data_IF_043089321777
#
_entry.id   IF_043089321777
#
_cell.length_a   1.000
_cell.length_b   1.000
_cell.length_c   1.000
_cell.angle_alpha   90.00
_cell.angle_beta   90.00
_cell.angle_gamma   90.00
#
_symmetry.space_group_name_H-M   'P 1'
#
loop_
_entity.id
_entity.type
_entity.pdbx_description
1 polymer ?
#
# COMPACT_ATOMS: atom_id res chain seq x y z
N UNK A 1 -56.50 34.27 26.62
CA UNK A 1 -55.33 33.47 26.88
C UNK A 1 -55.83 32.08 25.89
N UNK A 2 -54.28 31.49 25.62
CA UNK A 2 -54.04 30.44 24.45
C UNK A 2 -54.27 29.34 25.24
N UNK A 3 -54.47 27.92 24.68
CA UNK A 3 -54.81 27.20 25.28
C UNK A 3 -53.48 26.00 25.59
N UNK A 4 -53.12 25.77 27.45
CA UNK A 4 -51.80 25.18 27.30
C UNK A 4 -51.83 23.71 26.47
N UNK A 5 -50.81 23.63 25.86
CA UNK A 5 -50.73 22.90 24.95
C UNK A 5 -50.14 21.51 25.99
N UNK A 6 -50.62 19.82 26.07
CA UNK A 6 -50.89 19.53 26.74
C UNK A 6 -49.94 18.00 25.73
N UNK A 7 -48.42 18.97 26.56
CA UNK A 7 -47.46 17.72 25.91
C UNK A 7 -47.58 15.99 25.84
N UNK A 8 -46.48 16.17 24.96
CA UNK A 8 -46.94 14.29 24.32
C UNK A 8 -46.50 13.79 25.84
N UNK A 9 -46.87 12.32 26.13
CA UNK A 9 -46.56 11.88 27.21
C UNK A 9 -45.21 11.36 27.70
N UNK A 10 -44.54 11.10 26.17
CA UNK A 10 -42.95 10.97 26.26
C UNK A 10 -42.04 12.09 26.71
N UNK A 11 -42.95 13.37 26.75
CA UNK A 11 -42.11 14.86 26.80
C UNK A 11 -42.08 14.91 28.40
N UNK A 12 -43.06 14.49 28.95
CA UNK A 12 -43.69 14.54 30.42
C UNK A 12 -42.76 13.22 31.22
N UNK A 13 -42.48 12.51 30.58
CA UNK A 13 -41.83 11.62 31.18
C UNK A 13 -40.64 11.80 31.75
N UNK A 14 -39.89 12.64 30.72
CA UNK A 14 -38.75 12.87 30.26
C UNK A 14 -38.13 14.31 31.00
N UNK A 15 -39.15 15.04 31.58
CA UNK A 15 -39.15 16.11 32.43
C UNK A 15 -39.06 15.34 33.37
N UNK A 16 -40.18 14.17 34.32
CA UNK A 16 -40.34 14.08 35.52
C UNK A 16 -38.92 13.27 35.72
N UNK A 17 -37.94 12.42 34.78
CA UNK A 17 -36.78 11.60 35.05
C UNK A 17 -35.69 12.36 35.34
N UNK A 18 -35.73 13.41 34.54
CA UNK A 18 -34.45 14.91 35.03
C UNK A 18 -34.77 15.56 35.45
N UNK A 19 -36.31 15.53 35.99
CA UNK A 19 -36.32 16.48 37.51
C UNK A 19 -35.78 15.84 38.56
N UNK A 20 -35.85 14.68 39.27
CA UNK A 20 -35.09 14.12 39.78
C UNK A 20 -33.98 13.50 40.08
N UNK A 21 -33.11 14.46 41.47
CA UNK A 21 -31.96 14.68 41.60
C UNK A 21 -31.23 12.85 41.55
N UNK A 22 -30.30 12.95 40.74
CA UNK A 22 -29.24 11.55 40.81
C UNK A 22 -29.01 10.57 41.98
N UNK A 23 -29.17 9.90 42.24
CA UNK A 23 -29.59 8.78 43.40
C UNK A 23 -28.16 8.50 43.53
N UNK A 24 -27.09 9.38 44.78
CA UNK A 24 -26.09 9.03 45.14
C UNK A 24 -25.04 7.69 44.91
N UNK A 25 -24.26 7.69 44.24
CA UNK A 25 -23.50 6.74 43.22
C UNK A 25 -23.45 5.76 45.14
N UNK A 26 -23.24 5.08 45.24
CA UNK A 26 -23.32 4.43 46.41
C UNK A 26 -21.60 3.31 45.74
N UNK A 27 -20.92 3.84 46.04
CA UNK A 27 -19.47 3.40 45.63
C UNK A 27 -19.23 1.95 46.47
N UNK A 28 -19.68 0.68 45.73
CA UNK A 28 -18.98 -0.32 46.60
C UNK A 28 -17.89 -0.34 47.87
N UNK A 29 -17.50 -0.46 48.63
CA UNK A 29 -16.40 -0.23 49.82
C UNK A 29 -15.30 -1.13 49.78
N UNK A 30 -15.56 -1.76 48.45
CA UNK A 30 -14.61 -3.24 48.38
C UNK A 30 -13.94 -2.40 47.07
N UNK A 31 -13.12 -2.12 46.47
CA UNK A 31 -12.17 -2.10 45.78
C UNK A 31 -11.37 -3.28 45.14
N UNK A 32 -12.12 -3.08 44.02
CA UNK A 32 -11.49 -4.91 43.30
C UNK A 32 -9.85 -5.06 43.06
N UNK A 33 -9.34 -6.11 43.67
CA UNK A 33 -7.75 -6.19 43.56
C UNK A 33 -7.27 -5.43 41.98
N UNK A 34 -6.27 -4.96 42.29
CA UNK A 34 -5.95 -4.31 41.18
C UNK A 34 -5.42 -5.42 40.04
N UNK A 35 -6.14 -5.41 38.83
CA UNK A 35 -5.91 -6.30 37.89
C UNK A 35 -4.21 -5.94 37.36
N UNK A 36 -4.07 -6.50 36.67
CA UNK A 36 -1.93 -7.59 36.59
C UNK A 36 -1.82 -6.17 36.05
N UNK A 37 -2.60 -5.45 34.80
CA UNK A 37 -2.30 -4.26 34.17
C UNK A 37 -2.37 -3.01 35.07
N UNK A 38 -2.67 -2.87 35.80
CA UNK A 38 -2.45 -2.29 37.22
C UNK A 38 -1.26 -2.03 38.36
N UNK A 39 -0.66 -3.11 37.86
CA UNK A 39 0.55 -3.52 39.12
C UNK A 39 1.54 -2.33 38.08
N UNK A 40 2.63 -1.92 38.94
CA UNK A 40 3.58 -1.04 38.54
C UNK A 40 4.95 -2.15 38.24
N UNK A 41 5.82 -2.30 37.64
CA UNK A 41 7.25 -3.09 37.03
C UNK A 41 6.85 -4.37 36.53
N UNK A 42 7.91 -4.82 36.40
CA UNK A 42 7.90 -6.12 35.38
C UNK A 42 7.28 -7.20 36.26
N UNK A 43 6.89 -7.97 35.23
CA UNK A 43 6.43 -9.62 35.98
C UNK A 43 7.45 -10.13 36.57
N UNK A 44 7.02 -10.66 38.13
CA UNK A 44 7.68 -11.80 38.56
C UNK A 44 8.17 -12.80 37.59
N UNK A 45 8.74 -13.88 38.08
CA UNK A 45 9.36 -15.34 37.55
C UNK A 45 7.97 -15.89 37.67
N UNK A 46 7.23 -15.93 38.88
CA UNK A 46 6.32 -17.01 38.87
C UNK A 46 4.99 -16.55 38.21
N UNK A 47 4.73 -14.98 38.39
CA UNK A 47 3.91 -14.45 37.53
C UNK A 47 3.83 -14.85 36.07
N UNK A 48 5.20 -14.87 35.31
CA UNK A 48 5.62 -15.25 34.01
C UNK A 48 4.77 -16.66 33.81
N UNK A 49 5.57 -17.95 34.89
CA UNK A 49 4.77 -19.13 34.75
C UNK A 49 3.41 -19.07 35.19
N UNK A 50 2.61 -18.36 35.63
CA UNK A 50 0.87 -18.68 35.77
C UNK A 50 0.66 -17.70 34.46
N UNK A 51 1.36 -16.95 34.31
CA UNK A 51 0.61 -16.54 32.81
C UNK A 51 0.66 -16.98 31.73
N UNK A 52 2.03 -18.09 31.35
CA UNK A 52 1.97 -18.96 30.17
C UNK A 52 1.08 -19.91 30.73
N UNK A 53 1.02 -20.69 31.47
CA UNK A 53 -0.11 -21.59 31.72
C UNK A 53 -1.37 -21.37 31.94
N UNK A 54 -1.72 -20.30 32.37
CA UNK A 54 -3.27 -19.87 32.15
C UNK A 54 -3.57 -19.28 30.55
N UNK A 55 -2.26 -19.36 29.96
CA UNK A 55 -2.83 -18.56 28.37
C UNK A 55 -2.58 -19.78 27.44
N UNK A 56 -1.71 -21.46 27.75
CA UNK A 56 -2.01 -22.04 27.34
C UNK A 56 -2.87 -22.93 27.52
N UNK A 57 -3.63 -23.09 28.45
CA UNK A 57 -4.89 -23.53 28.81
C UNK A 57 -6.03 -22.73 28.32
N UNK A 58 -6.05 -21.62 28.05
CA UNK A 58 -6.65 -20.63 27.12
C UNK A 58 -6.59 -20.95 25.54
N UNK A 59 -5.70 -21.27 24.90
CA UNK A 59 -5.42 -21.66 24.03
C UNK A 59 -5.99 -22.78 23.61
N UNK A 60 -5.96 -23.76 24.29
CA UNK A 60 -6.15 -25.26 24.22
C UNK A 60 -7.87 -25.19 24.33
N UNK A 61 -8.49 -24.54 25.60
CA UNK A 61 -9.53 -24.64 25.39
C UNK A 61 -10.75 -23.44 23.86
N UNK A 62 -10.01 -22.78 23.51
CA UNK A 62 -10.08 -22.27 22.63
C UNK A 62 -10.46 -22.79 20.92
N UNK A 63 -9.19 -24.00 21.13
CA UNK A 63 -8.56 -24.51 20.25
C UNK A 63 -10.20 -25.74 20.18
N UNK A 64 -10.04 -26.31 21.37
CA UNK A 64 -10.80 -27.18 21.74
C UNK A 64 -12.93 -26.62 21.53
N UNK A 65 -12.88 -25.50 21.62
CA UNK A 65 -14.17 -25.02 21.16
C UNK A 65 -14.21 -24.55 19.63
N UNK A 66 -13.32 -24.54 19.28
CA UNK A 66 -13.07 -24.57 17.61
C UNK A 66 -13.70 -25.70 17.25
N UNK A 67 -13.05 -26.48 17.52
CA UNK A 67 -13.06 -28.05 16.96
C UNK A 67 -14.56 -28.18 16.95
N UNK A 68 -14.67 -28.34 18.31
CA UNK A 68 -16.22 -28.85 18.68
C UNK A 68 -17.20 -27.89 18.03
N UNK A 69 -17.18 -26.34 17.59
CA UNK A 69 -18.08 -26.21 16.24
C UNK A 69 -17.79 -26.23 15.21
N UNK A 70 -16.47 -27.26 14.65
CA UNK A 70 -16.23 -27.72 13.70
C UNK A 70 -16.85 -29.02 13.12
N UNK A 71 -16.92 -29.47 14.10
CA UNK A 71 -17.06 -31.48 14.52
C UNK A 71 -18.98 -31.49 14.16
N UNK A 72 -19.64 -30.62 13.98
CA UNK A 72 -20.93 -30.20 13.35
C UNK A 72 -21.22 -30.76 12.04
N UNK A 73 -21.43 -31.29 11.33
CA UNK A 73 -21.68 -31.56 9.63
C UNK A 73 -22.48 -30.06 9.80
N UNK A 74 -21.79 -29.29 9.28
CA UNK A 74 -22.17 -27.47 8.77
C UNK A 74 -23.13 -28.07 7.38
N UNK A 75 -24.07 -27.89 7.49
CA UNK A 75 -25.52 -27.88 6.49
C UNK A 75 -24.67 -26.34 5.55
N UNK A 76 -24.46 -26.73 4.63
CA UNK A 76 -23.85 -25.60 3.68
C UNK A 76 -24.74 -24.22 3.96
N UNK A 77 -23.90 -23.53 4.45
CA UNK A 77 -24.88 -22.20 4.70
C UNK A 77 -24.99 -21.99 3.27
N UNK A 78 -26.25 -21.64 3.01
CA UNK A 78 -26.63 -20.94 1.67
C UNK A 78 -25.98 -19.98 1.12
N UNK A 79 -25.23 -19.32 -0.07
CA UNK A 79 -24.91 -18.35 -0.28
C UNK A 79 -25.67 -17.21 0.03
N UNK A 80 -24.47 -15.97 0.31
CA UNK A 80 -25.31 -15.44 1.28
C UNK A 80 -25.98 -14.39 0.14
N UNK A 81 -26.93 -14.05 0.57
CA UNK A 81 -27.72 -13.13 -1.13
C UNK A 81 -27.60 -11.98 -1.32
N UNK A 82 -27.59 -11.49 -2.36
CA UNK A 82 -26.82 -9.80 -2.83
C UNK A 82 -27.66 -9.06 -1.75
N UNK A 83 -28.58 -9.17 -1.44
CA UNK A 83 -29.48 -8.43 -0.06
C UNK A 83 -28.27 -8.58 1.22
N UNK A 84 -27.77 -9.59 1.72
CA UNK A 84 -27.21 -9.54 3.06
C UNK A 84 -25.51 -8.90 2.61
N UNK A 85 -25.05 -9.27 1.81
CA UNK A 85 -23.91 -8.32 1.41
C UNK A 85 -23.91 -6.87 1.33
N UNK A 86 -25.63 -6.56 1.18
CA UNK A 86 -25.71 -5.15 0.89
C UNK A 86 -25.74 -4.55 2.18
N UNK A 87 -26.50 -5.33 3.22
CA UNK A 87 -26.78 -4.73 4.55
C UNK A 87 -25.30 -5.10 5.81
N UNK A 88 -24.57 -5.74 5.11
CA UNK A 88 -23.34 -5.76 5.61
C UNK A 88 -22.56 -4.86 5.47
N UNK A 89 -22.76 -4.66 4.19
CA UNK A 89 -21.67 -2.91 3.63
C UNK A 89 -22.35 -1.87 4.23
N UNK A 90 -23.77 -1.72 4.31
CA UNK A 90 -24.36 -0.44 5.24
C UNK A 90 -24.05 -0.41 6.58
N UNK A 91 -23.69 -2.11 7.32
CA UNK A 91 -23.53 -1.57 8.43
C UNK A 91 -22.23 -1.66 8.59
N UNK A 92 -21.07 -2.07 7.90
CA UNK A 92 -20.16 -1.42 8.18
C UNK A 92 -19.81 -0.09 7.73
N UNK A 93 -20.24 0.64 6.76
CA UNK A 93 -19.92 2.06 6.73
C UNK A 93 -20.86 2.90 7.85
N UNK A 94 -22.33 2.28 8.65
CA UNK A 94 -22.70 3.22 9.64
C UNK A 94 -21.62 3.08 10.87
N UNK A 95 -20.63 2.09 11.28
CA UNK A 95 -19.69 1.68 12.32
C UNK A 95 -18.63 2.55 11.96
N UNK A 96 -18.00 2.59 10.45
CA UNK A 96 -16.76 3.09 10.19
C UNK A 96 -16.97 4.61 10.50
N UNK A 97 -18.02 5.28 10.40
CA UNK A 97 -18.39 7.03 11.06
C UNK A 97 -17.97 6.72 12.29
N UNK A 98 -17.16 7.92 12.76
CA UNK A 98 -16.97 8.13 14.38
C UNK A 98 -18.94 8.85 14.75
N UNK A 99 -19.12 8.91 16.06
CA UNK A 99 -20.36 9.06 16.66
C UNK A 99 -20.14 10.48 16.56
N UNK A 100 -19.33 11.13 16.92
CA UNK A 100 -18.68 12.80 16.78
C UNK A 100 -17.93 13.17 15.60
N UNK A 101 -18.74 13.62 14.57
CA UNK A 101 -17.48 14.33 13.42
C UNK A 101 -16.87 15.53 13.85
N UNK A 102 -15.57 15.25 14.03
CA UNK A 102 -14.50 16.71 13.71
C UNK A 102 -14.66 17.34 12.91
N UNK A 103 -14.26 18.06 12.54
CA UNK A 103 -13.89 19.40 11.66
C UNK A 103 -12.18 18.95 11.48
N UNK A 104 -11.77 17.85 11.32
CA UNK A 104 -10.40 17.27 10.96
C UNK A 104 -10.66 17.68 9.15
N UNK A 105 -9.28 18.07 8.40
CA UNK A 105 -9.12 18.23 7.18
C UNK A 105 -9.74 16.92 6.66
N UNK A 106 -10.34 16.93 5.50
CA UNK A 106 -11.02 16.38 4.87
C UNK A 106 -10.72 16.04 3.47
N UNK A 107 -9.90 15.56 3.15
CA UNK A 107 -8.78 14.92 2.39
C UNK A 107 -9.84 14.95 0.88
N UNK A 108 -9.20 16.00 -0.05
CA UNK A 108 -10.41 16.63 -1.22
C UNK A 108 -9.93 15.08 -1.66
N UNK A 109 -11.69 15.38 -2.98
CA UNK A 109 -11.54 13.98 -3.90
C UNK A 109 -10.15 13.96 -4.62
N UNK A 110 -9.90 12.55 -4.74
CA UNK A 110 -8.05 12.57 -5.99
C UNK A 110 -8.25 13.65 -7.40
N UNK A 111 -7.88 14.26 -7.56
CA UNK A 111 -8.24 15.25 -8.91
C UNK A 111 -8.68 14.32 -10.10
N UNK A 112 -9.60 13.93 -10.73
CA UNK A 112 -9.67 13.66 -11.98
C UNK A 112 -8.60 13.88 -13.14
N UNK A 113 -7.60 13.28 -13.87
CA UNK A 113 -6.69 13.13 -14.68
C UNK A 113 -7.70 12.58 -15.96
N UNK A 114 -7.75 13.42 -16.72
CA UNK A 114 -8.25 12.97 -17.92
C UNK A 114 -6.84 11.85 -18.94
N UNK A 115 -7.72 10.78 -18.62
CA UNK A 115 -7.46 9.26 -19.10
C UNK A 115 -5.97 9.07 -18.36
N UNK A 116 -5.95 8.41 -17.47
CA UNK A 116 -4.65 7.64 -16.96
C UNK A 116 -4.83 6.11 -17.01
N UNK A 117 -4.54 5.62 -17.36
CA UNK A 117 -4.42 4.65 -17.68
C UNK A 117 -4.31 3.40 -16.53
N UNK A 118 -5.39 3.08 -16.29
CA UNK A 118 -5.18 2.12 -14.96
C UNK A 118 -5.00 0.67 -15.14
N UNK A 119 -3.49 0.11 -15.44
CA UNK A 119 -2.97 -1.04 -15.80
C UNK A 119 -3.85 -2.25 -14.00
N UNK A 120 -5.15 -2.24 -14.39
CA UNK A 120 -5.62 -2.94 -13.81
C UNK A 120 -5.34 -4.42 -13.19
N UNK A 121 -4.89 -4.93 -12.21
CA UNK A 121 -4.77 -6.07 -11.87
C UNK A 121 -3.23 -6.80 -11.09
N UNK A 122 -2.43 -5.38 -11.39
CA UNK A 122 -1.31 -5.20 -10.47
C UNK A 122 -0.94 -5.36 -9.38
N UNK A 123 -1.14 -6.04 -8.27
CA UNK A 123 -0.50 -5.96 -6.99
C UNK A 123 0.51 -4.97 -7.16
N UNK A 124 -0.09 -3.79 -6.32
CA UNK A 124 1.09 -3.46 -5.48
C UNK A 124 2.63 -4.42 -4.91
N UNK A 125 3.98 -3.86 -5.63
CA UNK A 125 4.76 -4.59 -5.13
C UNK A 125 5.46 -4.66 -3.85
N UNK A 126 4.43 -6.16 -2.96
CA UNK A 126 4.74 -6.06 -1.62
C UNK A 126 6.33 -6.70 -1.48
N UNK A 127 6.87 -5.77 -0.28
CA UNK A 127 8.24 -6.72 -0.12
C UNK A 127 8.49 -7.65 -0.32
N UNK A 128 9.35 -8.31 -1.44
CA UNK A 128 9.47 -9.76 -1.14
C UNK A 128 9.97 -10.84 0.17
N UNK A 129 9.26 -11.79 0.32
CA UNK A 129 9.02 -12.79 1.24
C UNK A 129 10.74 -13.24 1.06
N UNK A 130 11.82 -12.44 2.39
CA UNK A 130 12.98 -12.52 2.35
C UNK A 130 13.72 -11.11 2.13
N UNK A 131 12.70 -9.90 2.05
CA UNK A 131 14.38 -8.73 2.12
C UNK A 131 13.73 -8.18 3.30
N UNK A 132 14.84 -7.91 4.43
CA UNK A 132 15.12 -7.76 5.60
C UNK A 132 14.02 -6.74 5.53
N UNK A 133 12.62 -6.52 6.51
CA UNK A 133 11.77 -6.12 6.63
C UNK A 133 12.31 -4.28 7.36
N UNK A 134 13.50 -4.56 7.91
CA UNK A 134 14.61 -3.86 8.20
C UNK A 134 15.22 -3.24 7.17
N UNK A 135 15.08 -2.11 6.31
CA UNK A 135 16.28 -1.74 6.00
C UNK A 135 17.73 -1.31 6.37
N UNK A 136 18.84 -2.24 6.32
CA UNK A 136 19.97 -1.41 6.83
C UNK A 136 20.02 0.29 7.25
N UNK A 137 20.48 0.50 8.24
CA UNK A 137 20.51 2.28 8.79
C UNK A 137 22.31 1.98 8.09
N UNK A 138 21.83 3.14 7.00
CA UNK A 138 22.85 4.01 6.16
C UNK A 138 22.75 5.34 6.27
N UNK A 139 24.53 5.70 7.53
CA UNK A 139 24.43 7.19 7.44
C UNK A 139 23.82 7.89 6.47
N UNK A 140 23.11 9.13 6.22
CA UNK A 140 22.77 9.87 5.63
C UNK A 140 24.09 10.65 4.74
N UNK A 141 25.28 10.45 4.92
CA UNK A 141 26.58 10.68 4.48
C UNK A 141 27.72 10.45 5.77
N UNK A 142 28.72 9.82 4.93
CA UNK A 142 29.68 9.88 5.03
C UNK A 142 30.96 10.43 5.37
N UNK A 143 31.74 10.71 6.51
CA UNK A 143 32.41 11.89 6.28
C UNK A 143 33.97 12.02 5.40
N UNK A 144 34.03 10.34 5.24
CA UNK A 144 35.75 10.14 4.20
C UNK A 144 35.36 9.28 3.37
N UNK A 145 35.82 9.16 2.24
CA UNK A 145 35.24 7.71 1.08
C UNK A 145 36.04 6.83 1.59
N UNK A 146 37.21 6.47 2.49
CA UNK A 146 37.28 5.55 3.60
C UNK A 146 35.97 4.84 4.09
N UNK A 147 36.13 5.96 5.18
CA UNK A 147 34.46 5.68 5.94
C UNK A 147 33.27 4.67 5.33
N UNK A 148 33.18 5.53 4.04
CA UNK A 148 32.02 4.82 2.98
C UNK A 148 32.46 3.21 2.57
N UNK A 149 33.96 3.31 1.97
CA UNK A 149 34.54 2.16 1.52
C UNK A 149 34.08 0.55 2.43
N UNK A 150 34.85 1.42 3.80
CA UNK A 150 35.15 0.20 4.95
C UNK A 150 33.26 -0.17 5.08
N UNK A 151 32.55 0.55 5.42
CA UNK A 151 31.05 0.54 5.47
C UNK A 151 30.84 -0.34 5.18
N UNK A 152 30.72 -0.21 3.15
CA UNK A 152 30.12 -1.05 2.05
C UNK A 152 30.83 -2.53 2.05
N UNK A 153 32.08 -2.44 2.49
CA UNK A 153 32.72 -3.55 2.50
C UNK A 153 32.06 -4.75 3.40
N UNK A 154 31.89 -4.17 4.97
CA UNK A 154 31.71 -5.00 6.30
C UNK A 154 30.01 -4.78 6.44
N UNK A 155 29.05 -4.66 5.26
CA UNK A 155 28.02 -4.49 5.51
C UNK A 155 27.69 -5.93 5.38
N UNK A 156 27.14 -6.17 6.12
CA UNK A 156 26.26 -8.04 5.72
C UNK A 156 24.80 -8.18 6.25
N UNK A 157 24.62 -8.64 5.13
CA UNK A 157 23.07 -8.72 5.12
C UNK A 157 22.80 -10.58 5.45
N UNK A 158 21.63 -10.71 6.52
CA UNK A 158 21.63 -12.02 6.91
C UNK A 158 20.70 -12.80 5.59
N UNK A 159 22.00 -13.55 4.92
CA UNK A 159 21.16 -14.45 3.80
C UNK A 159 20.36 -14.94 4.24
N UNK A 160 19.06 -15.52 3.27
CA UNK A 160 18.04 -16.36 3.89
C UNK A 160 18.78 -18.07 3.12
N UNK A 161 18.45 -19.22 4.12
CA UNK A 161 18.68 -20.36 3.86
C UNK A 161 18.33 -20.71 2.25
N UNK A 162 16.68 -19.79 1.73
CA UNK A 162 16.47 -20.79 0.68
C UNK A 162 17.75 -19.93 -0.36
N UNK A 163 17.91 -18.79 -0.02
CA UNK A 163 18.95 -18.21 -1.19
C UNK A 163 20.70 -18.78 -1.12
N UNK A 164 20.93 -19.53 -0.05
CA UNK A 164 21.92 -20.21 -0.49
C UNK A 164 21.98 -21.17 -1.65
N UNK A 165 20.32 -22.04 -1.79
CA UNK A 165 20.19 -23.15 -2.13
C UNK A 165 19.69 -22.73 -3.34
N UNK A 166 19.34 -21.78 -4.02
CA UNK A 166 18.63 -21.17 -5.06
C UNK A 166 19.44 -21.01 -5.89
N UNK A 167 19.47 -22.14 -7.12
CA UNK A 167 20.08 -22.13 -8.51
C UNK A 167 19.49 -21.34 -9.21
N UNK A 168 20.22 -20.72 -10.19
CA UNK A 168 19.72 -19.52 -11.03
C UNK A 168 18.86 -20.48 -12.45
N UNK A 169 17.99 -19.93 -12.70
CA UNK A 169 16.79 -20.40 -13.81
C UNK A 169 17.80 -20.62 -14.71
N UNK A 170 17.29 -21.35 -15.72
CA UNK A 170 18.01 -21.66 -17.30
C UNK A 170 18.18 -20.61 -17.86
N UNK A 171 16.89 -19.53 -18.07
CA UNK A 171 16.53 -18.06 -18.40
C UNK A 171 18.01 -17.33 -17.91
N UNK A 172 18.24 -17.52 -17.02
CA UNK A 172 19.28 -16.40 -16.41
C UNK A 172 20.83 -16.73 -16.73
N UNK A 173 20.51 -18.11 -16.89
CA UNK A 173 22.19 -18.96 -17.26
C UNK A 173 21.95 -18.67 -18.92
N UNK A 174 20.97 -18.72 -19.48
CA UNK A 174 21.55 -18.24 -21.14
C UNK A 174 21.33 -16.68 -21.40
N UNK A 175 20.76 -15.64 -20.75
CA UNK A 175 20.97 -14.37 -20.87
C UNK A 175 22.54 -14.04 -19.97
N UNK A 176 23.30 -14.90 -19.40
CA UNK A 176 24.41 -14.33 -19.00
C UNK A 176 25.36 -15.07 -19.69
N UNK A 177 25.34 -15.76 -21.00
CA UNK A 177 26.02 -15.85 -21.60
C UNK A 177 26.11 -15.01 -22.48
N UNK A 178 27.91 -14.59 -23.24
CA UNK A 178 28.24 -13.84 -23.89
C UNK A 178 27.13 -13.77 -25.36
N UNK A 179 26.85 -12.52 -25.32
CA UNK A 179 26.14 -12.42 -26.79
C UNK A 179 26.90 -12.74 -28.26
N UNK A 180 26.37 -14.05 -28.98
CA UNK A 180 26.92 -14.63 -30.00
C UNK A 180 26.81 -13.58 -31.31
N UNK A 181 27.55 -12.83 -31.69
CA UNK A 181 27.62 -12.33 -32.79
C UNK A 181 27.87 -12.66 -34.43
N UNK A 182 26.93 -12.77 -35.24
CA UNK A 182 25.78 -11.52 -35.37
C UNK A 182 24.98 -11.69 -34.53
N UNK A 183 24.43 -10.47 -34.49
CA UNK A 183 23.03 -10.57 -33.59
C UNK A 183 22.18 -11.11 -34.41
N UNK A 184 20.94 -12.15 -33.68
CA UNK A 184 20.29 -13.04 -34.89
C UNK A 184 18.93 -12.02 -35.35
N UNK A 185 18.76 -11.10 -35.88
CA UNK A 185 17.92 -10.54 -36.85
C UNK A 185 16.55 -10.70 -36.13
N UNK A 186 15.41 -10.08 -35.71
CA UNK A 186 14.21 -10.65 -35.51
C UNK A 186 13.74 -10.72 -36.92
N UNK A 187 13.83 -10.52 -37.56
CA UNK A 187 13.15 -11.01 -38.62
C UNK A 187 14.10 -11.89 -39.72
N UNK A 188 13.80 -12.69 -40.21
CA UNK A 188 14.13 -13.57 -41.40
C UNK A 188 13.91 -12.88 -43.01
N UNK A 189 15.11 -11.35 -42.70
CA UNK A 189 15.48 -11.17 -44.27
C UNK A 189 16.08 -12.22 -45.07
N UNK A 190 15.25 -12.40 -45.93
CA UNK A 190 15.85 -13.56 -47.22
C UNK A 190 17.08 -12.19 -47.19
N UNK A 191 18.94 -12.86 -47.44
CA UNK A 191 19.55 -12.04 -47.71
C UNK A 191 20.04 -11.33 -48.98
N UNK A 192 19.40 -11.87 -50.21
CA UNK A 192 19.04 -10.82 -50.87
C UNK A 192 18.52 -9.32 -50.86
N UNK A 193 17.61 -9.25 -50.11
CA UNK A 193 17.61 -7.85 -49.48
C UNK A 193 18.12 -6.41 -49.05
N UNK A 194 19.50 -6.70 -48.66
CA UNK A 194 20.51 -5.67 -48.20
C UNK A 194 20.41 -4.82 -49.38
N UNK A 195 19.91 -4.28 -49.79
CA UNK A 195 19.52 -2.48 -50.38
C UNK A 195 20.99 -2.31 -49.90
N UNK A 196 21.86 -2.27 -50.98
CA UNK A 196 22.84 -1.55 -50.98
C UNK A 196 23.25 -0.21 -50.87
N UNK A 197 23.55 0.36 -49.99
CA UNK A 197 23.87 1.65 -49.70
C UNK A 197 24.55 2.62 -51.16
N UNK A 198 23.72 3.06 -51.46
CA UNK A 198 23.88 3.83 -52.94
C UNK A 198 24.18 4.79 -52.68
N UNK A 199 25.60 5.33 -52.65
CA UNK A 199 25.69 6.78 -53.04
C UNK A 199 25.20 7.61 -53.32
N UNK A 200 25.11 8.92 -52.72
CA UNK A 200 24.27 9.80 -53.86
C UNK A 200 25.05 10.06 -54.64
N UNK A 201 24.47 10.66 -56.26
CA UNK A 201 25.19 10.70 -57.26
C UNK A 201 25.58 12.31 -57.28
N UNK A 202 26.42 12.83 -57.61
CA UNK A 202 26.94 14.22 -57.59
C UNK A 202 26.05 15.22 -58.10
N UNK A 203 24.85 15.22 -58.72
CA UNK A 203 23.41 15.78 -59.00
C UNK A 203 22.16 15.75 -57.98
N UNK A 204 22.79 14.71 -57.04
CA UNK A 204 21.56 14.25 -55.91
C UNK A 204 22.12 15.11 -54.82
N UNK A 205 23.49 15.34 -54.85
CA UNK A 205 24.31 15.55 -53.94
C UNK A 205 23.76 16.97 -54.03
N UNK A 206 24.03 18.04 -54.76
CA UNK A 206 23.49 19.01 -55.00
C UNK A 206 22.56 19.69 -54.88
N UNK A 207 21.72 18.75 -54.96
CA UNK A 207 19.90 19.43 -54.81
C UNK A 207 20.06 19.05 -53.17
N UNK A 208 20.56 18.01 -52.56
CA UNK A 208 20.53 17.83 -51.19
C UNK A 208 21.30 18.75 -50.32
N UNK A 209 22.52 19.35 -50.86
CA UNK A 209 22.81 20.52 -50.07
C UNK A 209 22.03 21.82 -50.31
N UNK A 210 21.42 22.21 -51.33
CA UNK A 210 20.82 23.05 -51.68
C UNK A 210 19.47 22.70 -50.39
N UNK A 211 18.83 22.18 -50.27
CA UNK A 211 17.45 21.90 -49.48
C UNK A 211 17.88 21.85 -48.10
N UNK A 212 19.25 21.12 -47.79
CA UNK A 212 19.85 21.88 -46.48
C UNK A 212 20.17 23.18 -46.32
N UNK A 213 20.55 23.97 -47.03
CA UNK A 213 20.95 25.09 -47.14
C UNK A 213 19.53 25.99 -47.28
N UNK A 214 18.25 25.43 -47.76
CA UNK A 214 17.04 25.62 -47.33
C UNK A 214 16.48 25.78 -45.83
N UNK A 215 16.47 24.80 -45.13
CA UNK A 215 15.93 24.64 -44.01
C UNK A 215 16.83 25.05 -43.10
N UNK A 216 17.80 25.21 -42.98
CA UNK A 216 19.08 25.78 -42.26
C UNK A 216 18.97 27.33 -42.05
N UNK A 217 17.76 28.15 -42.96
CA UNK A 217 17.36 29.43 -42.42
C UNK A 217 16.55 29.64 -41.75
N UNK A 218 15.86 30.29 -40.64
CA UNK A 218 14.99 30.40 -39.47
C UNK A 218 14.03 30.88 -40.79
N UNK A 219 12.59 29.95 -40.20
CA UNK A 219 11.34 30.23 -40.45
C UNK A 219 10.46 31.64 -40.41
N UNK A 220 10.26 32.52 -41.32
CA UNK A 220 9.87 33.66 -41.30
C UNK A 220 8.93 33.88 -39.82
N UNK A 221 8.11 32.55 -39.89
CA UNK A 221 7.11 32.67 -38.63
C UNK A 221 7.25 32.55 -37.60
N UNK A 222 8.68 31.61 -37.22
CA UNK A 222 8.90 31.67 -35.91
C UNK A 222 10.00 33.03 -35.35
N UNK A 223 10.15 33.65 -36.44
CA UNK A 223 11.27 35.49 -36.46
C UNK A 223 10.10 36.20 -36.09
N UNK A 224 8.96 36.44 -36.43
CA UNK A 224 8.05 37.02 -36.40
C UNK A 224 7.21 36.80 -34.95
N UNK A 225 7.10 35.45 -34.05
CA UNK A 225 6.91 35.95 -33.27
C UNK A 225 7.65 35.74 -32.30
N UNK A 226 9.25 36.07 -32.41
CA UNK A 226 10.26 36.20 -31.82
C UNK A 226 10.19 37.69 -31.33
N UNK A 227 10.04 38.61 -32.25
CA UNK A 227 10.01 40.06 -32.23
C UNK A 227 8.65 40.54 -31.76
N UNK A 228 7.61 39.78 -31.49
CA UNK A 228 6.67 40.48 -30.78
C UNK A 228 6.37 40.63 -29.52
N UNK A 229 7.81 39.90 -28.81
CA UNK A 229 8.00 40.27 -27.27
C UNK A 229 7.99 41.18 -26.52
N UNK A 230 8.21 42.36 -27.23
CA UNK A 230 8.65 43.65 -26.41
C UNK A 230 7.89 44.54 -26.65
N UNK A 231 6.31 44.23 -25.95
CA UNK A 231 5.59 45.61 -25.37
C UNK A 231 5.07 45.28 -24.45
#
# INVERSE_FOLDING_TARGET
MPPAKRLRASTREWCDRNSRPKSPILTSAVQPEPTRWQKPGPMGRNDWANFHSRYQVEVTTLRNEIERLQGGKQKKSSKPTSEDDNYLRENQQRLSRPRWQREKYITPPPEQFSYRPHLTGRSTPRPEHGRPVKKPTVPCCFQHEDLETEFWANMRFPVSRKALRACPSKKICELSQPRQFPRKAHCSMAEDQIVRRRKMTPRQWRLHLQRLEFLSKPNPRVLADLICCCS
#
